data_IF_875871670930
#
_entry.id   IF_875871670930
#
_cell.length_a   1.000
_cell.length_b   1.000
_cell.length_c   1.000
_cell.angle_alpha   90.00
_cell.angle_beta   90.00
_cell.angle_gamma   90.00
#
_symmetry.space_group_name_H-M   'P 1'
#
loop_
_entity.id
_entity.type
_entity.pdbx_description
1 polymer ?
#
# COMPACT_ATOMS: atom_id res chain seq x y z
N UNK A 1 -1.27 -37.98 25.01
CA UNK A 1 -1.63 -37.91 23.56
C UNK A 1 -1.13 -37.22 22.88
N UNK A 2 0.08 -37.21 21.97
CA UNK A 2 0.28 -36.29 21.18
C UNK A 2 -0.71 -35.75 19.46
N UNK A 3 -1.30 -34.99 19.58
CA UNK A 3 -1.96 -34.51 18.69
C UNK A 3 -1.09 -34.34 16.81
N UNK A 4 -1.58 -35.41 15.91
CA UNK A 4 -1.00 -35.15 15.13
C UNK A 4 -0.97 -34.47 14.07
N UNK A 5 -0.04 -33.75 13.68
CA UNK A 5 0.34 -32.75 13.24
C UNK A 5 -0.48 -33.16 11.35
N UNK A 6 -1.00 -31.62 10.89
CA UNK A 6 -1.51 -32.05 9.74
C UNK A 6 -1.55 -31.10 9.20
N UNK A 7 -1.38 -31.05 7.88
CA UNK A 7 -1.20 -30.37 6.72
C UNK A 7 -2.38 -28.91 6.71
N UNK A 8 -3.74 -29.23 6.81
CA UNK A 8 -4.54 -28.39 7.40
C UNK A 8 -4.42 -27.44 8.57
N UNK A 9 -3.68 -27.99 9.50
CA UNK A 9 -3.86 -27.32 10.53
C UNK A 9 -2.40 -26.35 10.37
N UNK A 10 -1.46 -26.76 10.05
CA UNK A 10 0.02 -25.61 9.81
C UNK A 10 -0.93 -25.01 8.09
N UNK A 11 -1.41 -25.01 7.40
CA UNK A 11 -1.65 -24.16 6.31
C UNK A 11 -2.54 -23.02 7.31
N UNK A 12 -3.72 -22.93 8.18
CA UNK A 12 -4.64 -22.41 8.95
C UNK A 12 -3.32 -21.33 9.98
N UNK A 13 -2.79 -22.09 10.51
CA UNK A 13 -2.09 -20.95 11.66
C UNK A 13 -1.12 -20.03 10.46
N UNK A 14 -0.34 -20.76 9.40
CA UNK A 14 0.80 -19.42 8.87
C UNK A 14 -0.22 -18.83 7.98
N UNK A 15 -1.59 -18.49 7.60
CA UNK A 15 -2.50 -17.86 7.29
C UNK A 15 -3.01 -16.82 8.19
N UNK A 16 -2.75 -16.66 9.38
CA UNK A 16 -2.95 -15.97 10.50
C UNK A 16 -2.01 -15.28 10.62
N UNK A 17 -0.72 -16.11 10.78
CA UNK A 17 0.52 -15.62 11.60
C UNK A 17 1.59 -16.14 10.45
N UNK A 18 2.05 -15.80 9.53
CA UNK A 18 3.18 -15.52 8.91
C UNK A 18 4.25 -16.89 9.57
N UNK A 19 4.67 -18.01 9.04
CA UNK A 19 6.08 -18.73 10.35
C UNK A 19 5.49 -19.43 10.93
N UNK A 20 4.15 -19.95 11.75
CA UNK A 20 3.77 -20.05 12.89
C UNK A 20 2.86 -21.13 12.73
N UNK A 21 2.74 -21.79 11.58
CA UNK A 21 2.49 -23.51 10.66
C UNK A 21 4.17 -24.25 10.71
N UNK A 22 4.89 -23.11 10.19
CA UNK A 22 6.08 -24.04 10.23
C UNK A 22 6.63 -24.49 11.36
N UNK A 23 6.70 -23.24 12.50
CA UNK A 23 6.69 -24.01 13.62
C UNK A 23 5.82 -25.17 14.09
N UNK A 24 4.96 -25.24 13.91
CA UNK A 24 3.89 -26.36 14.18
C UNK A 24 4.77 -27.50 13.59
N UNK A 25 4.92 -27.58 12.21
CA UNK A 25 5.50 -28.74 11.42
C UNK A 25 7.44 -28.79 12.17
N UNK A 26 7.52 -28.30 12.71
CA UNK A 26 8.87 -28.52 13.19
C UNK A 26 10.03 -28.30 12.15
N UNK A 27 9.50 -27.18 11.50
CA UNK A 27 10.32 -26.27 10.59
C UNK A 27 10.82 -25.27 10.79
N UNK A 28 11.48 -24.44 9.95
CA UNK A 28 11.97 -23.12 10.24
C UNK A 28 10.93 -22.04 9.62
N UNK A 29 10.07 -21.40 10.57
CA UNK A 29 9.43 -19.98 10.04
C UNK A 29 9.79 -18.65 9.87
N UNK A 30 11.12 -18.16 10.24
CA UNK A 30 11.85 -17.17 10.57
C UNK A 30 11.78 -16.49 9.87
N UNK A 31 12.07 -17.09 8.32
CA UNK A 31 12.07 -15.77 6.78
C UNK A 31 10.63 -15.17 7.09
N UNK A 32 9.29 -15.70 6.73
CA UNK A 32 8.40 -15.31 7.18
C UNK A 32 8.34 -14.31 7.95
N UNK A 33 8.52 -14.50 9.51
CA UNK A 33 8.45 -13.83 10.84
C UNK A 33 8.91 -12.55 9.65
N UNK A 34 9.99 -12.30 9.32
CA UNK A 34 11.22 -11.57 9.14
C UNK A 34 10.86 -10.90 7.99
N UNK A 35 10.18 -11.80 6.97
CA UNK A 35 9.51 -11.08 6.05
C UNK A 35 8.20 -9.58 6.30
N UNK A 36 7.27 -10.30 7.56
CA UNK A 36 6.38 -9.62 7.55
C UNK A 36 6.88 -8.40 8.74
N UNK A 37 7.92 -8.47 9.32
CA UNK A 37 8.17 -7.37 10.48
C UNK A 37 8.78 -6.21 9.04
N UNK A 38 9.27 -6.90 8.38
CA UNK A 38 10.26 -5.29 7.15
C UNK A 38 8.59 -4.86 6.42
N UNK A 39 7.63 -5.87 6.69
CA UNK A 39 6.33 -5.00 5.23
C UNK A 39 5.66 -4.55 6.38
N UNK A 40 5.61 -4.49 7.41
CA UNK A 40 4.93 -3.48 8.37
C UNK A 40 5.99 -2.46 9.06
N UNK A 41 7.12 -2.96 9.32
CA UNK A 41 8.09 -1.18 9.17
C UNK A 41 8.04 0.08 7.74
N UNK A 42 7.93 -1.21 6.59
CA UNK A 42 7.95 -0.68 5.23
C UNK A 42 6.42 0.42 5.19
N UNK A 43 5.58 -0.31 5.60
CA UNK A 43 4.13 0.20 5.41
C UNK A 43 4.08 1.13 6.46
N UNK A 44 4.77 1.34 7.84
CA UNK A 44 4.64 2.30 8.69
C UNK A 44 5.64 3.77 8.33
N UNK A 45 6.56 3.18 7.38
CA UNK A 45 7.99 4.51 7.09
C UNK A 45 7.29 5.11 6.09
N UNK A 46 6.46 4.32 5.49
CA UNK A 46 5.69 5.04 3.97
C UNK A 46 4.79 5.94 3.83
N UNK A 47 3.81 5.62 5.01
CA UNK A 47 2.44 6.23 5.93
C UNK A 47 3.58 7.49 6.49
N UNK A 48 4.57 7.66 7.34
CA UNK A 48 4.87 8.26 7.75
C UNK A 48 5.32 9.29 6.64
N UNK A 49 6.13 8.90 5.55
CA UNK A 49 6.69 9.70 4.58
C UNK A 49 5.50 10.53 3.87
N UNK A 50 4.24 9.99 3.83
CA UNK A 50 3.08 10.58 3.20
C UNK A 50 2.43 11.55 3.85
N UNK A 51 2.46 11.44 5.27
CA UNK A 51 2.18 12.57 5.88
C UNK A 51 2.94 13.91 6.30
N UNK A 52 4.51 13.32 6.48
CA UNK A 52 5.45 14.58 6.76
C UNK A 52 5.47 15.36 5.39
N UNK A 53 5.02 14.63 4.11
CA UNK A 53 5.15 15.75 2.45
C UNK A 53 3.78 16.07 2.62
N UNK A 54 2.68 15.45 3.14
CA UNK A 54 1.28 15.94 3.10
C UNK A 54 1.29 17.30 4.07
N UNK A 55 2.25 17.44 5.29
CA UNK A 55 2.37 18.64 6.19
C UNK A 55 2.97 20.03 5.35
N UNK A 56 4.20 19.60 4.56
CA UNK A 56 5.09 20.29 4.14
C UNK A 56 4.19 20.96 2.73
N UNK A 57 3.39 20.40 1.90
CA UNK A 57 2.72 20.64 0.80
C UNK A 57 1.91 21.53 1.40
N UNK A 58 1.40 21.28 2.78
CA UNK A 58 0.13 22.33 3.35
C UNK A 58 0.42 23.89 3.74
N UNK A 59 1.62 23.74 4.19
CA UNK A 59 2.13 24.60 4.94
C UNK A 59 2.87 25.30 3.75
N UNK A 60 3.71 25.12 2.88
CA UNK A 60 3.77 26.18 1.25
C UNK A 60 2.85 26.60 0.65
N UNK A 61 1.48 26.11 0.59
CA UNK A 61 0.32 26.39 -0.09
C UNK A 61 0.28 27.76 1.09
N UNK A 62 0.30 27.59 2.31
CA UNK A 62 -0.24 28.78 3.15
C UNK A 62 0.76 29.61 3.13
N UNK A 63 1.82 29.39 3.09
CA UNK A 63 3.21 30.39 3.41
C UNK A 63 3.30 31.36 2.16
N UNK A 64 3.01 30.53 1.07
CA UNK A 64 2.98 30.93 -0.28
C UNK A 64 2.60 31.46 -1.39
N UNK A 65 0.86 30.82 -0.98
CA UNK A 65 -0.55 31.09 -1.89
C UNK A 65 -1.16 31.78 -0.89
N UNK A 66 -1.36 32.00 0.48
CA UNK A 66 -2.85 32.44 0.91
C UNK A 66 -3.72 31.19 1.92
N UNK A 67 -3.31 30.35 0.87
CA UNK A 67 -4.38 28.99 0.99
C UNK A 67 -4.43 28.42 2.21
N UNK A 68 -5.52 28.02 2.43
CA UNK A 68 -6.38 27.38 3.73
C UNK A 68 -6.75 25.45 2.83
N UNK A 69 -5.74 25.31 2.38
CA UNK A 69 -5.23 23.62 2.07
C UNK A 69 -6.05 22.52 2.78
N UNK A 70 -5.88 22.74 3.98
CA UNK A 70 -6.12 22.09 5.26
C UNK A 70 -7.64 21.62 5.30
N UNK A 71 -7.72 20.21 5.48
CA UNK A 71 -9.53 19.58 5.51
C UNK A 71 -10.21 20.02 4.20
N UNK A 72 -9.57 20.61 2.66
CA UNK A 72 -10.05 20.60 1.67
C UNK A 72 -9.91 19.33 0.85
N UNK A 73 -11.03 18.86 -0.11
CA UNK A 73 -11.29 17.84 -0.89
C UNK A 73 -9.81 17.79 -2.15
N UNK A 74 -9.86 16.93 -2.27
CA UNK A 74 -8.51 16.46 -4.01
C UNK A 74 -8.90 17.53 -4.83
N UNK A 75 -9.70 17.79 -5.53
CA UNK A 75 -10.52 18.52 -6.50
C UNK A 75 -9.73 20.05 -6.11
N UNK A 76 -9.94 20.27 -5.22
CA UNK A 76 -9.51 21.93 -4.49
C UNK A 76 -7.98 22.00 -4.51
N UNK A 77 -7.25 20.67 -4.29
CA UNK A 77 -5.56 20.75 -3.81
C UNK A 77 -4.77 20.45 -5.32
N UNK A 78 -5.71 19.95 -6.40
CA UNK A 78 -5.53 19.65 -7.97
C UNK A 78 -4.98 21.11 -8.27
N UNK A 79 -6.56 22.20 -8.44
CA UNK A 79 -6.62 22.93 -8.66
C UNK A 79 -5.60 24.30 -8.17
N UNK A 80 -5.37 24.11 -6.77
CA UNK A 80 -4.58 25.09 -6.10
C UNK A 80 -2.92 24.83 -6.87
N UNK A 81 -3.15 23.83 -7.39
CA UNK A 81 -1.51 23.11 -7.78
C UNK A 81 -1.67 23.32 -9.58
N UNK A 82 -2.63 23.58 -9.87
CA UNK A 82 -2.28 23.87 -11.65
C UNK A 82 -2.90 25.04 -11.45
N UNK A 83 -3.98 25.67 -11.14
CA UNK A 83 -3.83 27.55 -11.62
C UNK A 83 -2.70 28.87 -10.37
N UNK A 84 -2.93 29.54 -11.20
CA UNK A 84 -1.92 30.50 -10.19
C UNK A 84 -2.56 31.29 -9.25
N UNK A 85 -3.86 31.22 -9.39
CA UNK A 85 -5.11 31.84 -8.32
C UNK A 85 -6.24 31.31 -8.63
N UNK A 86 -7.14 31.33 -7.66
CA UNK A 86 -8.83 31.32 -7.24
C UNK A 86 -9.20 32.43 -8.77
N UNK A 87 -8.86 33.59 -8.93
CA UNK A 87 -9.24 34.20 -9.94
C UNK A 87 -8.89 33.62 -11.34
N UNK A 88 -7.73 33.06 -11.87
CA UNK A 88 -7.61 32.59 -12.91
C UNK A 88 -8.08 31.08 -13.01
N UNK A 89 -8.49 30.31 -12.40
CA UNK A 89 -9.19 28.72 -12.19
C UNK A 89 -10.70 29.59 -12.41
N UNK A 90 -11.17 30.64 -11.77
CA UNK A 90 -12.53 30.72 -11.92
C UNK A 90 -12.82 31.61 -13.16
N UNK A 91 -11.78 32.17 -14.03
CA UNK A 91 -11.91 32.45 -15.25
C UNK A 91 -12.07 31.58 -16.49
N UNK A 92 -10.92 30.19 -16.12
CA UNK A 92 -11.47 29.57 -17.00
C UNK A 92 -12.60 28.76 -16.82
N UNK A 93 -12.88 28.53 -15.74
CA UNK A 93 -14.14 27.32 -15.05
C UNK A 93 -15.54 28.23 -16.29
N UNK A 94 -15.83 29.57 -15.44
CA UNK A 94 -16.75 30.26 -16.16
C UNK A 94 -16.52 30.40 -17.97
N UNK A 95 -15.04 30.22 -18.63
CA UNK A 95 -15.42 30.04 -20.13
C UNK A 95 -15.32 29.03 -20.74
N UNK A 96 -15.29 27.95 -19.71
CA UNK A 96 -15.40 26.80 -20.29
C UNK A 96 -16.96 26.32 -20.06
N UNK A 97 -17.75 26.35 -18.92
CA UNK A 97 -18.97 25.94 -18.39
C UNK A 97 -19.92 26.96 -18.40
N UNK A 98 -19.57 27.78 -18.27
CA UNK A 98 -20.06 29.33 -18.60
C UNK A 98 -20.78 29.32 -17.33
N UNK A 99 -22.40 30.14 -16.54
CA UNK A 99 -22.55 30.40 -15.88
C UNK A 99 -23.06 29.29 -14.78
N UNK A 100 -23.08 27.50 -15.41
CA UNK A 100 -23.22 26.37 -14.03
C UNK A 100 -22.06 26.41 -13.40
N UNK A 101 -20.28 26.95 -13.73
CA UNK A 101 -19.07 26.70 -13.82
C UNK A 101 -18.96 26.57 -11.91
N UNK A 102 -18.74 25.62 -11.46
CA UNK A 102 -18.06 25.55 -10.32
C UNK A 102 -17.16 26.41 -10.12
N UNK A 103 -17.05 27.55 -9.13
CA UNK A 103 -16.09 28.86 -9.04
C UNK A 103 -15.93 29.16 -7.44
N UNK A 104 -14.70 28.98 -6.78
CA UNK A 104 -14.16 29.22 -5.51
C UNK A 104 -14.69 30.65 -4.59
N UNK A 105 -15.10 30.66 -3.62
CA UNK A 105 -15.66 31.93 -3.41
C UNK A 105 -13.85 32.40 -2.38
N UNK A 106 -13.96 33.47 -1.82
CA UNK A 106 -12.73 34.16 -0.82
C UNK A 106 -12.59 33.43 0.13
N UNK A 107 -13.67 32.51 0.45
CA UNK A 107 -13.26 31.61 1.60
C UNK A 107 -12.20 30.50 1.35
N UNK A 108 -12.28 30.36 -0.23
CA UNK A 108 -11.18 29.11 -0.83
C UNK A 108 -10.02 29.61 -1.44
N UNK A 109 -9.83 31.31 -1.59
CA UNK A 109 -8.71 32.14 -1.90
C UNK A 109 -7.21 31.76 -1.98
N UNK A 110 -6.29 31.66 -3.08
CA UNK A 110 -5.34 31.35 -3.12
C UNK A 110 -4.57 32.11 -4.33
N UNK A 111 -3.27 32.62 -4.27
CA UNK A 111 -2.45 33.53 -5.08
C UNK A 111 -0.89 33.07 -4.93
N UNK A 112 -0.21 32.39 -5.93
CA UNK A 112 0.86 32.00 -5.91
C UNK A 112 1.70 33.25 -6.07
N UNK A 113 2.82 33.39 -5.16
CA UNK A 113 4.15 33.81 -5.60
C UNK A 113 4.79 34.24 -6.72
N UNK A 114 4.84 32.63 -6.80
CA UNK A 114 5.51 32.46 -8.69
C UNK A 114 5.69 30.86 -9.02
N UNK A 115 5.69 30.78 -10.04
CA UNK A 115 5.27 29.87 -11.09
C UNK A 115 6.51 28.59 -10.17
N UNK A 116 7.31 28.75 -9.79
CA UNK A 116 8.67 27.66 -9.06
C UNK A 116 7.97 27.53 -7.91
N UNK A 117 7.30 28.06 -6.84
CA UNK A 117 6.77 27.81 -5.42
C UNK A 117 5.61 27.13 -5.92
N UNK A 118 4.64 27.29 -6.87
CA UNK A 118 4.09 26.17 -6.99
C UNK A 118 4.18 25.00 -7.70
N UNK A 119 5.32 24.93 -8.22
CA UNK A 119 6.33 23.57 -8.90
C UNK A 119 6.02 22.63 -7.49
N UNK A 120 6.74 23.31 -6.59
CA UNK A 120 7.53 22.93 -5.40
C UNK A 120 6.39 22.17 -4.68
N UNK A 121 5.13 22.67 -4.80
CA UNK A 121 3.51 22.50 -4.10
C UNK A 121 3.63 20.96 -4.50
N UNK A 122 3.50 21.30 -5.96
CA UNK A 122 2.74 20.13 -7.06
C UNK A 122 4.08 18.82 -6.80
N UNK A 123 5.23 18.94 -6.81
CA UNK A 123 6.14 18.02 -6.45
C UNK A 123 6.18 17.34 -5.00
N UNK A 124 5.79 18.13 -4.17
CA UNK A 124 5.93 17.45 -2.54
C UNK A 124 4.63 16.55 -2.30
N UNK A 125 3.51 17.32 -2.76
CA UNK A 125 2.22 16.26 -3.09
C UNK A 125 1.84 15.54 -3.56
N UNK A 126 2.53 15.28 -4.96
CA UNK A 126 2.86 14.00 -5.88
C UNK A 126 3.91 13.11 -5.18
N UNK A 127 5.13 13.30 -4.63
CA UNK A 127 5.71 12.76 -3.64
C UNK A 127 4.19 12.06 -1.97
N UNK A 128 3.72 12.76 -1.50
CA UNK A 128 3.03 12.30 -0.25
C UNK A 128 1.94 11.08 -1.19
N UNK A 129 1.23 11.39 -2.32
CA UNK A 129 -0.05 10.63 -3.24
C UNK A 129 0.97 9.01 -3.27
N UNK A 130 2.25 9.26 -3.85
CA UNK A 130 3.17 8.37 -4.57
C UNK A 130 3.36 7.67 -3.30
N UNK A 131 3.43 8.41 -1.95
CA UNK A 131 3.92 7.50 -0.71
C UNK A 131 2.58 6.25 0.07
N UNK A 132 1.80 7.16 0.05
CA UNK A 132 0.71 6.65 0.10
C UNK A 132 0.13 5.40 -0.99
N UNK A 133 0.07 5.35 -1.92
CA UNK A 133 -0.12 4.34 -2.89
C UNK A 133 0.84 3.24 -2.91
N UNK A 134 2.27 3.69 -2.43
CA UNK A 134 3.34 2.48 -2.40
C UNK A 134 2.95 1.78 -0.58
N UNK A 135 2.71 2.32 -0.27
CA UNK A 135 1.91 2.15 1.29
C UNK A 135 0.99 0.92 0.79
N UNK A 136 -0.19 1.25 -0.10
CA UNK A 136 -0.88 0.23 -0.43
C UNK A 136 -0.28 -1.06 -0.84
N UNK A 137 0.29 -1.02 -1.51
CA UNK A 137 1.05 -1.51 -2.48
C UNK A 137 1.79 -3.11 -1.33
N UNK A 138 2.35 -2.33 -0.26
CA UNK A 138 2.92 -3.04 0.96
C UNK A 138 1.89 -3.82 1.83
N UNK A 139 0.55 -3.71 1.27
CA UNK A 139 -0.09 -4.21 2.11
C UNK A 139 -0.95 -5.39 1.41
N UNK A 140 -0.68 -5.68 0.10
CA UNK A 140 -0.58 -6.62 -0.88
C UNK A 140 0.80 -7.50 -0.27
N UNK A 141 1.32 -7.09 -0.54
CA UNK A 141 2.80 -7.82 0.14
C UNK A 141 2.41 -8.65 1.08
N UNK A 142 1.97 -8.06 2.56
CA UNK A 142 1.55 -8.57 3.57
C UNK A 142 0.39 -9.90 3.04
N UNK A 143 -0.53 -9.59 2.45
CA UNK A 143 -1.27 -10.60 2.08
C UNK A 143 -0.57 -12.05 1.25
N UNK A 144 0.50 -11.77 0.03
CA UNK A 144 0.96 -12.68 -0.93
C UNK A 144 1.94 -13.58 0.70
N UNK A 145 2.65 -12.53 1.49
CA UNK A 145 3.29 -13.42 2.65
C UNK A 145 2.70 -14.55 3.35
N UNK A 146 1.75 -14.02 3.49
CA UNK A 146 0.36 -15.13 4.48
C UNK A 146 0.01 -16.51 3.62
N UNK A 147 -0.54 -16.02 2.46
CA UNK A 147 -0.92 -17.15 1.41
C UNK A 147 0.84 -17.69 1.17
N UNK A 148 1.55 -17.52 1.00
CA UNK A 148 2.88 -18.13 0.87
C UNK A 148 3.61 -18.87 1.87
N UNK A 149 3.20 -18.80 2.88
CA UNK A 149 3.83 -19.27 4.04
C UNK A 149 2.76 -20.34 4.76
N UNK A 150 1.21 -20.16 4.44
CA UNK A 150 0.67 -20.86 4.60
C UNK A 150 0.74 -22.01 3.88
N UNK A 151 0.67 -22.10 2.40
CA UNK A 151 0.94 -22.93 1.64
C UNK A 151 2.52 -23.63 1.62
N UNK A 152 3.32 -23.03 2.43
CA UNK A 152 4.89 -23.53 2.14
C UNK A 152 4.51 -24.64 3.55
N UNK A 153 4.10 -24.41 4.67
CA UNK A 153 3.69 -24.50 6.19
C UNK A 153 2.94 -25.99 5.72
N UNK A 154 1.78 -26.17 4.57
CA UNK A 154 0.82 -27.36 4.40
C UNK A 154 1.90 -28.04 3.60
N UNK A 155 3.01 -27.74 2.82
CA UNK A 155 3.54 -28.62 1.94
C UNK A 155 4.51 -29.16 3.02
N UNK A 156 4.96 -28.73 3.90
CA UNK A 156 6.21 -29.69 4.50
C UNK A 156 5.56 -30.82 5.36
N UNK A 157 4.41 -30.67 5.30
CA UNK A 157 3.50 -31.64 6.02
C UNK A 157 2.91 -32.88 5.47
N UNK A 158 2.83 -32.15 3.71
CA UNK A 158 2.36 -33.17 2.72
C UNK A 158 3.75 -34.93 2.73
N UNK A 159 2.53 -36.03 2.63
CA UNK A 159 3.97 -36.86 2.37
C UNK A 159 4.68 -36.94 1.06
N UNK A 160 5.56 -36.83 1.04
CA UNK A 160 6.43 -37.45 -0.34
C UNK A 160 5.66 -38.49 -1.16
N UNK A 161 4.83 -37.53 -2.63
CA UNK A 161 4.44 -38.20 -3.11
C UNK A 161 5.09 -39.28 -4.09
N UNK A 162 6.53 -39.37 -4.06
CA UNK A 162 7.69 -39.84 -4.58
C UNK A 162 7.93 -41.44 -4.65
N UNK A 163 7.71 -41.78 -3.26
CA UNK A 163 7.87 -43.01 -2.85
C UNK A 163 7.03 -44.59 -2.55
N UNK A 164 5.92 -44.45 -3.81
CA UNK A 164 5.41 -46.41 -4.31
C UNK A 164 6.45 -46.57 -4.78
N UNK A 165 7.19 -47.67 -4.35
CA UNK A 165 8.17 -48.45 -5.24
C UNK A 165 7.51 -49.43 -6.41
N UNK A 166 8.14 -48.98 -7.58
CA UNK A 166 7.12 -49.46 -8.67
C UNK A 166 6.79 -51.44 -8.20
N UNK A 167 6.02 -51.37 -8.71
CA UNK A 167 4.68 -52.69 -8.00
C UNK A 167 6.09 -53.76 -9.01
N UNK A 168 6.22 -54.84 -8.15
CA UNK A 168 7.11 -56.49 -8.70
C UNK A 168 5.97 -56.73 -9.71
N UNK A 169 6.13 -56.85 -10.43
CA UNK A 169 5.40 -57.89 -11.48
C UNK A 169 5.98 -59.11 -11.44
N UNK A 170 5.66 -59.93 -10.91
CA UNK A 170 5.66 -61.41 -10.16
C UNK A 170 5.51 -62.30 -11.48
N UNK A 171 6.05 -62.67 -12.68
CA UNK A 171 6.00 -63.95 -12.91
C UNK A 171 6.29 -64.92 -12.30
N UNK A 172 5.06 -65.39 -12.01
CA UNK A 172 5.20 -66.98 -11.96
C UNK A 172 5.21 -67.61 -13.54
N UNK A 173 6.45 -68.47 -13.12
CA UNK A 173 6.78 -69.63 -14.44
C UNK A 173 5.43 -70.75 -14.22
N UNK A 174 5.40 -71.29 -15.45
CA UNK A 174 4.07 -72.38 -15.53
C UNK A 174 5.27 -73.62 -15.65
#
# INVERSE_FOLDING_TARGET
TAFAQTSAGAFWRSLILPGWGQHYANGGGGRFIAAEVGLWLGYLGLNRLADVRADRFHTQAAEFAGARSRGKGRQFLDDLGFYDSRLQHNQFALREDGPSAEIYTTVSDWEWRSAEVRERYRDMRNGSQLASRQALYVTGMVVANHLLSAIHAARSLAPDAATEPPAKISFAPR
#
